data_IF_153465271644
#
_entry.id   IF_153465271644
#
_cell.length_a   1.000
_cell.length_b   1.000
_cell.length_c   1.000
_cell.angle_alpha   90.00
_cell.angle_beta   90.00
_cell.angle_gamma   90.00
#
_symmetry.space_group_name_H-M   'P 1'
#
loop_
_entity.id
_entity.type
_entity.pdbx_description
1 polymer ?
#
# COMPACT_ATOMS: atom_id res chain seq x y z
N UNK A 1 -2.51 23.13 -16.74
CA UNK A 1 -3.05 22.69 -15.38
C UNK A 1 -2.03 23.02 -14.45
N UNK A 2 -2.44 23.86 -13.19
CA UNK A 2 -1.08 23.81 -12.49
C UNK A 2 -0.89 23.09 -11.82
N UNK A 3 0.79 23.05 -11.58
CA UNK A 3 1.52 21.91 -10.91
C UNK A 3 0.96 21.68 -10.00
N UNK A 4 1.24 20.58 -9.59
CA UNK A 4 0.93 19.44 -8.77
C UNK A 4 2.16 20.06 -7.48
N UNK A 5 1.80 20.75 -6.55
CA UNK A 5 2.66 20.86 -5.32
C UNK A 5 3.12 19.47 -4.71
N UNK A 6 4.17 19.01 -4.81
CA UNK A 6 4.01 17.31 -3.62
C UNK A 6 4.91 17.92 -2.61
N UNK A 7 4.49 17.67 -1.47
CA UNK A 7 5.03 17.66 0.10
C UNK A 7 5.79 16.18 -0.02
N UNK A 8 6.94 16.21 0.45
CA UNK A 8 7.83 14.96 0.95
C UNK A 8 7.27 14.17 1.58
N UNK A 9 7.30 13.03 1.68
CA UNK A 9 7.28 11.93 2.94
C UNK A 9 8.55 12.44 4.25
N UNK A 10 7.86 12.42 5.42
CA UNK A 10 8.78 12.47 6.43
C UNK A 10 9.75 11.42 6.59
N UNK A 11 11.15 12.18 6.80
CA UNK A 11 12.05 11.04 6.68
C UNK A 11 12.21 10.23 7.74
N UNK A 12 11.62 10.45 9.20
CA UNK A 12 11.17 9.21 10.02
C UNK A 12 10.45 7.88 9.26
N UNK A 13 9.52 8.40 8.52
CA UNK A 13 8.46 7.28 7.78
C UNK A 13 9.68 6.78 6.72
N UNK A 14 10.60 7.66 5.85
CA UNK A 14 11.28 7.32 4.70
C UNK A 14 12.30 6.05 5.68
N UNK A 15 12.66 6.06 6.63
CA UNK A 15 13.90 5.36 7.78
C UNK A 15 12.87 4.12 7.66
N UNK A 16 11.93 4.13 7.93
CA UNK A 16 11.22 2.59 9.04
C UNK A 16 11.40 2.30 7.60
N UNK A 17 10.54 2.34 6.53
CA UNK A 17 10.52 2.14 5.11
C UNK A 17 11.44 1.24 4.17
N UNK A 18 12.92 1.75 4.46
CA UNK A 18 14.44 1.55 4.37
C UNK A 18 14.67 0.39 4.91
N UNK A 19 13.87 0.42 6.40
CA UNK A 19 14.74 -0.89 6.82
C UNK A 19 13.29 -2.34 6.48
N UNK A 20 12.22 -1.93 5.93
CA UNK A 20 11.16 -2.47 5.93
C UNK A 20 11.88 -3.32 4.38
N UNK A 21 12.16 -2.24 3.13
CA UNK A 21 12.41 -2.81 1.88
C UNK A 21 14.15 -3.49 2.04
N UNK A 22 14.61 -3.27 3.00
CA UNK A 22 16.08 -3.95 2.99
C UNK A 22 15.64 -5.68 3.80
N UNK A 23 14.77 -5.72 4.37
CA UNK A 23 14.55 -6.56 5.50
C UNK A 23 13.92 -7.71 4.07
N UNK A 24 12.91 -7.30 3.26
CA UNK A 24 12.28 -7.91 2.51
C UNK A 24 13.33 -8.42 1.45
N UNK A 25 14.07 -7.43 1.12
CA UNK A 25 15.65 -8.03 -0.19
C UNK A 25 16.36 -8.95 0.72
N UNK A 26 16.87 -9.05 1.75
CA UNK A 26 17.54 -9.51 2.29
C UNK A 26 16.71 -11.32 2.15
N UNK A 27 15.60 -11.67 2.84
CA UNK A 27 15.14 -12.86 2.22
C UNK A 27 14.65 -12.88 0.83
N UNK A 28 14.79 -12.72 0.17
CA UNK A 28 14.12 -12.57 -0.95
C UNK A 28 12.75 -12.25 -1.64
N UNK A 29 11.93 -11.30 -0.51
CA UNK A 29 10.62 -11.50 -0.79
C UNK A 29 10.00 -9.79 -1.53
N UNK A 30 9.32 -9.66 -2.35
CA UNK A 30 8.76 -8.68 -3.32
C UNK A 30 7.29 -8.37 -2.04
N UNK A 31 7.22 -7.08 -2.48
CA UNK A 31 6.13 -6.21 -1.28
C UNK A 31 4.65 -5.52 -2.49
N UNK A 32 3.42 -5.49 -2.00
CA UNK A 32 2.88 -4.76 -2.82
C UNK A 32 1.75 -4.63 -1.57
N UNK A 33 0.97 -3.11 -1.58
CA UNK A 33 0.22 -2.86 -0.46
C UNK A 33 -0.91 -2.76 -1.58
N UNK A 34 -1.89 -3.02 -0.31
CA UNK A 34 -3.63 -2.60 -0.32
C UNK A 34 -3.76 -1.92 0.63
N UNK A 35 -4.26 -0.45 0.24
CA UNK A 35 -4.89 0.46 1.11
C UNK A 35 -5.89 0.75 0.78
N UNK A 36 -7.26 1.39 1.71
CA UNK A 36 -8.33 1.73 1.71
C UNK A 36 -8.19 2.98 2.06
N UNK A 37 -8.30 3.59 3.86
CA UNK A 37 -8.34 4.80 4.15
C UNK A 37 -6.91 5.56 4.28
N UNK A 38 -5.34 5.06 3.76
CA UNK A 38 -4.05 5.64 3.69
C UNK A 38 -4.04 5.77 2.35
N UNK A 39 -4.79 5.47 1.31
CA UNK A 39 -5.05 6.34 -0.09
C UNK A 39 -3.72 6.04 -0.89
N UNK A 40 -3.01 5.16 -0.68
CA UNK A 40 -1.41 5.24 -1.16
C UNK A 40 -0.57 5.47 -0.50
N UNK A 41 -0.25 6.32 0.75
CA UNK A 41 0.26 6.62 1.27
C UNK A 41 1.60 5.82 2.14
N UNK A 42 0.82 4.18 2.45
CA UNK A 42 1.54 3.68 2.93
C UNK A 42 3.00 3.13 1.52
N UNK A 43 2.44 2.97 0.06
CA UNK A 43 2.89 2.96 -1.29
C UNK A 43 4.14 3.53 -1.48
N UNK A 44 3.65 5.39 -1.02
CA UNK A 44 4.52 6.57 -1.82
C UNK A 44 5.57 6.31 -0.24
N UNK A 45 5.07 6.22 1.18
CA UNK A 45 6.49 6.01 2.20
C UNK A 45 7.48 4.81 1.94
N UNK A 46 6.75 4.05 1.50
CA UNK A 46 7.88 2.67 0.97
C UNK A 46 8.54 2.83 -0.59
N UNK A 47 8.22 4.33 -1.17
CA UNK A 47 8.29 3.96 -2.96
C UNK A 47 9.57 5.31 -2.42
N UNK A 48 9.71 5.99 -1.59
CA UNK A 48 10.70 6.88 -0.90
C UNK A 48 11.90 6.15 -0.17
N UNK A 49 11.49 4.53 -0.07
CA UNK A 49 13.04 3.81 0.50
C UNK A 49 14.12 3.60 -0.68
N UNK A 50 15.78 3.77 -0.58
CA UNK A 50 16.36 3.43 -1.44
C UNK A 50 16.33 1.96 -1.52
N UNK A 51 16.54 1.58 -2.63
CA UNK A 51 16.51 0.06 -3.67
C UNK A 51 14.58 -0.29 -3.65
N UNK A 52 13.91 0.90 -3.07
CA UNK A 52 12.29 0.32 -3.59
C UNK A 52 12.18 -0.39 -4.38
N UNK A 53 12.06 0.47 -6.15
CA UNK A 53 12.07 -0.44 -6.81
C UNK A 53 12.70 -1.62 -7.57
N UNK A 54 13.42 -2.44 -6.62
CA UNK A 54 13.51 -4.01 -6.74
C UNK A 54 12.73 -4.93 -6.05
N UNK A 55 11.79 -4.17 -4.67
CA UNK A 55 10.84 -5.23 -4.09
C UNK A 55 9.67 -4.81 -3.98
N UNK A 56 9.31 -3.25 -4.38
CA UNK A 56 8.57 -2.91 -4.38
C UNK A 56 7.62 -3.36 -5.47
N UNK A 57 6.18 -3.85 -6.09
CA UNK A 57 6.05 -4.24 -7.19
C UNK A 57 4.72 -3.49 -7.37
N UNK A 58 3.88 -3.05 -6.77
CA UNK A 58 3.06 -2.14 -6.72
C UNK A 58 2.05 -1.61 -5.49
N UNK A 59 1.21 -1.20 -5.82
CA UNK A 59 0.61 -0.35 -4.58
C UNK A 59 -1.31 -0.23 -5.21
N UNK A 60 -2.06 -0.72 -4.44
CA UNK A 60 -3.74 -1.18 -4.77
C UNK A 60 -4.27 -0.04 -4.01
N UNK A 61 -4.63 1.36 -4.17
CA UNK A 61 -5.86 2.16 -3.31
C UNK A 61 -6.82 2.01 -3.91
N UNK A 62 -7.72 0.84 -2.93
CA UNK A 62 -9.35 0.10 -3.06
C UNK A 62 -10.11 0.75 -1.92
N UNK A 63 -11.04 1.64 -2.34
CA UNK A 63 -11.85 2.62 -1.64
C UNK A 63 -12.70 1.91 -1.29
N UNK A 64 -14.02 1.89 -1.86
CA UNK A 64 -15.25 1.10 -2.21
C UNK A 64 -15.29 -0.34 -2.53
N UNK A 65 -15.90 -0.82 -1.32
CA UNK A 65 -16.23 -2.33 -1.32
C UNK A 65 -16.43 -2.88 -3.27
N UNK A 66 -16.96 -2.44 -4.12
CA UNK A 66 -16.76 -3.16 -5.23
C UNK A 66 -15.82 -3.01 -5.83
N UNK A 67 -14.59 -1.93 -5.78
CA UNK A 67 -13.50 -2.21 -5.85
C UNK A 67 -12.20 -2.90 -5.05
N UNK A 68 -12.85 -3.55 -3.83
CA UNK A 68 -12.07 -4.31 -3.03
C UNK A 68 -12.28 -5.59 -4.22
N UNK A 69 -13.82 -5.87 -4.81
CA UNK A 69 -13.58 -7.17 -5.16
C UNK A 69 -12.89 -7.20 -6.33
N UNK A 70 -12.91 -6.23 -7.65
CA UNK A 70 -12.81 -5.95 -8.83
C UNK A 70 -10.92 -5.90 -8.61
N UNK A 71 -10.55 -5.27 -7.43
CA UNK A 71 -8.99 -5.09 -8.11
C UNK A 71 -8.66 -6.47 -6.86
N UNK A 72 -9.02 -6.57 -6.14
CA UNK A 72 -8.13 -7.68 -5.04
C UNK A 72 -8.87 -8.95 -4.57
N UNK A 73 -10.18 -9.04 -5.72
CA UNK A 73 -10.76 -10.34 -5.51
C UNK A 73 -11.40 -10.75 -3.98
N UNK A 74 -12.04 -9.70 -3.47
CA UNK A 74 -12.44 -9.68 -1.78
C UNK A 74 -14.04 -10.28 -2.20
N UNK A 75 -14.55 -10.89 -1.63
CA UNK A 75 -15.82 -11.85 -1.82
C UNK A 75 -16.80 -11.05 -1.57
N UNK A 76 -17.56 -10.52 -2.70
CA UNK A 76 -19.09 -9.55 -2.75
C UNK A 76 -19.68 -9.89 -1.34
N UNK A 77 -20.13 -11.62 -1.30
CA UNK A 77 -20.96 -11.59 -0.23
C UNK A 77 -20.25 -11.51 1.50
N UNK A 78 -18.91 -11.30 1.46
CA UNK A 78 -18.25 -11.27 2.89
C UNK A 78 -18.31 -9.59 3.00
N UNK A 79 -18.61 -9.15 1.88
CA UNK A 79 -18.60 -7.74 1.79
C UNK A 79 -20.17 -6.83 2.12
N UNK A 80 -21.19 -7.81 1.83
CA UNK A 80 -22.49 -7.35 1.58
C UNK A 80 -23.02 -7.43 3.14
N UNK A 81 -22.14 -8.32 3.84
CA UNK A 81 -23.06 -8.92 4.79
C UNK A 81 -22.36 -7.93 6.36
N UNK A 82 -21.54 -7.26 5.89
CA UNK A 82 -20.57 -6.33 6.99
C UNK A 82 -20.05 -5.08 6.36
N UNK A 83 -18.89 -4.66 7.35
CA UNK A 83 -18.44 -3.53 6.75
C UNK A 83 -17.36 -3.52 6.10
N UNK A 84 -16.46 -2.91 5.50
CA UNK A 84 -15.32 -2.62 4.74
C UNK A 84 -14.32 -3.37 5.94
N UNK A 85 -14.44 -2.92 7.57
CA UNK A 85 -13.55 -2.91 8.42
C UNK A 85 -13.92 -4.13 9.40
N UNK A 86 -12.48 -5.34 9.38
CA UNK A 86 -13.03 -6.31 9.90
C UNK A 86 -11.95 -6.71 10.61
N UNK A 87 -11.13 -7.50 11.38
CA UNK A 87 -10.34 -8.25 11.62
C UNK A 87 -10.07 -9.48 10.82
N UNK A 88 -9.03 -9.44 10.43
CA UNK A 88 -8.82 -11.11 9.63
C UNK A 88 -9.17 -12.34 10.33
N UNK A 89 -9.46 -13.23 9.48
CA UNK A 89 -10.32 -14.27 10.42
C UNK A 89 -8.89 -15.11 10.50
#
# INVERSE_FOLDING_TARGET
MSPIEFTPVDEPLVRRAAAVVERARRLGLTLVTAESCTGGLLAAVLSEAPGSGTQLHGGFATYTKAQKTVALDVPADLLARGTAVCEPW
#
